data_IF_787338806869
#
_entry.id   IF_787338806869
#
_cell.length_a   1.000
_cell.length_b   1.000
_cell.length_c   1.000
_cell.angle_alpha   90.00
_cell.angle_beta   90.00
_cell.angle_gamma   90.00
#
_symmetry.space_group_name_H-M   'P 1'
#
loop_
_entity.id
_entity.type
_entity.pdbx_description
1 polymer ?
#
# COMPACT_ATOMS: atom_id res chain seq x y z
N UNK A 1 12.94 -4.67 -13.59
CA UNK A 1 11.85 -3.97 -14.84
C UNK A 1 11.45 -2.66 -13.35
N UNK A 2 11.30 -1.51 -13.81
CA UNK A 2 10.96 -0.12 -12.98
C UNK A 2 9.84 -0.11 -12.92
N UNK A 3 8.79 -0.36 -11.07
CA UNK A 3 7.64 0.03 -11.07
C UNK A 3 7.56 1.38 -11.17
N UNK A 4 6.46 2.44 -11.63
CA UNK A 4 5.91 3.47 -11.24
C UNK A 4 5.70 3.79 -9.93
N UNK A 5 5.58 4.93 -9.40
CA UNK A 5 4.95 5.40 -7.87
C UNK A 5 3.55 5.31 -8.29
N UNK A 6 2.92 4.77 -9.41
CA UNK A 6 1.18 4.79 -9.17
C UNK A 6 1.21 3.08 -9.17
N UNK A 7 2.49 2.24 -9.34
CA UNK A 7 2.16 0.73 -9.20
C UNK A 7 2.78 0.73 -7.79
N UNK A 8 3.64 1.24 -7.24
CA UNK A 8 3.52 0.79 -5.89
C UNK A 8 2.50 1.27 -5.14
N UNK A 9 1.49 2.23 -5.38
CA UNK A 9 0.77 2.60 -4.74
C UNK A 9 -0.49 2.32 -4.65
N UNK A 10 -0.97 0.98 -5.95
CA UNK A 10 -1.97 0.20 -5.95
C UNK A 10 -1.44 -1.27 -5.17
N UNK A 11 -0.25 -1.67 -5.48
CA UNK A 11 0.15 -3.08 -4.33
C UNK A 11 -0.06 -2.45 -3.04
N UNK A 12 0.76 -1.32 -2.86
CA UNK A 12 0.77 -1.28 -1.44
C UNK A 12 -0.92 -0.89 -1.12
N UNK A 13 -1.63 -0.02 -1.65
CA UNK A 13 -3.00 0.27 -1.00
C UNK A 13 -4.12 -1.15 -1.46
N UNK A 14 -3.58 -1.64 -2.32
CA UNK A 14 -4.57 -2.92 -1.96
C UNK A 14 -3.57 -3.81 -0.86
N UNK A 15 -3.04 -4.27 -0.56
CA UNK A 15 -2.10 -5.05 0.61
C UNK A 15 -3.15 -4.18 1.97
N UNK A 16 -2.80 -2.93 1.88
CA UNK A 16 -3.53 -2.12 3.04
C UNK A 16 -4.72 -2.19 3.27
N UNK A 17 -5.78 -2.31 1.92
CA UNK A 17 -7.19 -2.16 2.47
C UNK A 17 -7.40 -3.54 2.95
N UNK A 18 -6.99 -4.51 1.85
CA UNK A 18 -7.19 -6.04 2.50
C UNK A 18 -6.62 -6.46 4.05
N UNK A 19 -5.97 -5.95 4.20
CA UNK A 19 -5.87 -6.59 5.80
C UNK A 19 -6.79 -5.74 6.70
N UNK A 20 -7.20 -4.05 6.50
CA UNK A 20 -7.80 -3.14 7.14
C UNK A 20 -9.12 -3.77 6.95
N UNK A 21 -9.64 -4.01 5.28
CA UNK A 21 -10.74 -4.99 5.99
C UNK A 21 -11.17 -6.29 6.36
N UNK A 22 -10.21 -6.59 6.24
CA UNK A 22 -10.38 -8.27 6.45
C UNK A 22 -10.52 -8.13 8.27
N UNK A 23 -9.25 -7.56 8.84
CA UNK A 23 -9.49 -7.16 10.30
C UNK A 23 -10.80 -6.71 11.24
N UNK A 24 -11.75 -6.19 10.02
CA UNK A 24 -13.08 -5.80 11.06
C UNK A 24 -14.03 -6.87 11.37
N UNK A 25 -14.55 -6.77 12.56
CA UNK A 25 -15.27 -7.75 13.20
C UNK A 25 -16.30 -8.12 12.27
N UNK A 26 -16.84 -8.89 11.85
CA UNK A 26 -17.63 -10.09 11.13
C UNK A 26 -19.32 -9.65 11.72
N UNK A 27 -19.20 -9.73 13.23
CA UNK A 27 -20.47 -9.58 13.71
C UNK A 27 -20.62 -7.93 13.83
N UNK A 28 -19.75 -7.10 13.90
CA UNK A 28 -19.47 -5.37 13.54
C UNK A 28 -21.08 -4.89 13.05
N UNK A 29 -21.71 -6.04 11.85
CA UNK A 29 -22.78 -5.52 11.04
C UNK A 29 -24.12 -5.53 12.27
N UNK A 30 -23.87 -6.25 12.97
CA UNK A 30 -25.17 -6.55 14.35
C UNK A 30 -26.20 -5.25 14.55
N UNK A 31 -25.72 -3.98 14.57
CA UNK A 31 -25.84 -2.60 14.83
C UNK A 31 -26.16 -1.58 13.58
N UNK A 32 -25.60 -2.26 12.67
CA UNK A 32 -26.41 -1.52 10.97
C UNK A 32 -27.71 -1.85 10.54
N UNK A 33 -28.21 -1.12 10.01
CA UNK A 33 -29.82 -1.73 8.63
C UNK A 33 -29.46 -2.27 8.38
N UNK A 34 -30.57 -3.40 8.22
CA UNK A 34 -30.56 -4.95 7.87
C UNK A 34 -30.14 -5.06 5.94
N UNK A 35 -30.23 -3.98 5.39
CA UNK A 35 -29.96 -4.12 4.13
C UNK A 35 -27.85 -3.93 3.77
N UNK A 36 -27.44 -3.19 4.33
CA UNK A 36 -26.21 -2.82 5.16
C UNK A 36 -25.19 -4.11 5.53
N UNK A 37 -26.14 -4.84 6.49
CA UNK A 37 -25.74 -5.82 6.88
C UNK A 37 -25.13 -7.18 6.27
N UNK A 38 -25.75 -7.22 4.95
CA UNK A 38 -25.06 -7.89 4.31
C UNK A 38 -23.72 -7.90 3.23
N UNK A 39 -24.28 -6.58 2.57
CA UNK A 39 -22.98 -5.75 2.24
C UNK A 39 -21.60 -5.34 3.18
N UNK A 40 -21.87 -5.25 3.89
CA UNK A 40 -20.55 -5.30 5.10
C UNK A 40 -20.08 -6.79 5.30
N UNK A 41 -20.55 -7.60 5.84
CA UNK A 41 -20.18 -8.96 5.34
C UNK A 41 -19.56 -9.27 4.75
N UNK A 42 -20.36 -9.46 3.32
CA UNK A 42 -19.69 -9.88 1.75
C UNK A 42 -18.39 -9.29 1.53
N UNK A 43 -18.00 -7.73 2.19
CA UNK A 43 -17.10 -7.05 1.95
C UNK A 43 -15.90 -7.78 2.64
N UNK A 44 -16.12 -8.10 3.93
CA UNK A 44 -15.12 -8.51 4.89
C UNK A 44 -14.77 -10.32 4.14
N UNK A 45 -15.71 -11.04 3.93
CA UNK A 45 -15.64 -12.33 3.36
C UNK A 45 -14.79 -12.00 2.15
N UNK A 46 -14.66 -10.82 1.09
CA UNK A 46 -13.75 -10.84 -0.08
C UNK A 46 -12.51 -10.51 0.37
N UNK A 47 -12.39 -9.11 1.37
CA UNK A 47 -10.69 -9.44 1.95
C UNK A 47 -10.50 -10.53 2.31
N UNK A 48 -11.08 -10.95 2.83
CA UNK A 48 -10.58 -12.32 3.81
C UNK A 48 -9.72 -13.56 2.44
N UNK A 49 -11.00 -13.55 1.28
CA UNK A 49 -10.11 -13.97 0.19
C UNK A 49 -8.96 -13.23 -0.84
N UNK A 50 -8.67 -11.89 -0.38
CA UNK A 50 -8.08 -11.37 -1.53
C UNK A 50 -8.58 -10.53 -2.15
N UNK A 51 -9.78 -10.35 -2.24
CA UNK A 51 -10.27 -9.27 -3.27
C UNK A 51 -10.45 -8.37 -2.14
N UNK A 52 -10.29 -7.15 -2.76
CA UNK A 52 -10.74 -5.69 -2.56
C UNK A 52 -11.17 -4.73 -3.58
N UNK A 53 -12.34 -3.79 -3.02
CA UNK A 53 -12.41 -2.81 -4.33
C UNK A 53 -11.57 -1.37 -4.34
N UNK A 54 -11.61 -1.43 -5.82
CA UNK A 54 -11.12 -0.27 -6.37
C UNK A 54 -10.51 0.86 -5.69
N UNK A 55 -10.26 1.52 -4.60
CA UNK A 55 -10.28 2.29 -3.78
C UNK A 55 -9.22 3.78 -4.50
N UNK A 56 -9.18 4.62 -5.62
CA UNK A 56 -7.81 5.03 -6.58
C UNK A 56 -7.52 6.69 -5.00
N UNK A 57 -9.04 7.03 -4.72
CA UNK A 57 -8.77 8.02 -3.99
C UNK A 57 -8.11 7.91 -2.88
N UNK A 58 -8.37 6.84 -1.53
CA UNK A 58 -7.66 6.56 -0.57
C UNK A 58 -6.07 6.44 -1.00
N UNK A 59 -5.85 5.32 -2.05
CA UNK A 59 -4.63 5.80 -1.92
C UNK A 59 -3.93 6.45 -2.87
N UNK A 60 -4.32 7.34 -3.07
CA UNK A 60 -3.59 9.07 -3.51
C UNK A 60 -3.79 10.09 -2.16
N UNK A 61 -4.69 9.43 -0.64
CA UNK A 61 -4.77 10.37 0.00
C UNK A 61 -5.69 11.92 -0.59
N UNK A 62 -6.15 11.87 -1.94
CA UNK A 62 -6.86 13.13 -2.28
C UNK A 62 -7.69 12.46 -3.84
N UNK A 63 -9.16 13.10 -3.59
CA UNK A 63 -10.16 12.86 -5.06
C UNK A 63 -9.02 12.73 -6.32
N UNK A 64 -9.23 11.97 -7.26
CA UNK A 64 -8.24 11.83 -8.53
C UNK A 64 -8.63 12.66 -9.42
N UNK A 65 -8.04 13.42 -10.09
CA UNK A 65 -8.64 14.02 -11.31
C UNK A 65 -8.74 13.04 -12.71
N UNK A 66 -9.60 13.86 -13.85
CA UNK A 66 -9.83 12.89 -14.68
C UNK A 66 -8.66 11.86 -15.46
N UNK A 67 -8.10 12.99 -15.69
CA UNK A 67 -6.06 12.27 -15.99
C UNK A 67 -5.80 11.27 -15.13
N UNK A 68 -5.93 11.79 -13.78
CA UNK A 68 -5.06 10.14 -12.87
C UNK A 68 -5.78 9.17 -12.89
N UNK A 69 -7.57 9.39 -12.96
CA UNK A 69 -8.17 8.08 -13.65
C UNK A 69 -7.88 7.24 -14.27
N UNK A 70 -7.55 7.90 -15.56
CA UNK A 70 -7.29 7.15 -16.75
C UNK A 70 -5.64 6.70 -16.33
N UNK A 71 -5.10 7.30 -15.83
CA UNK A 71 -3.30 6.72 -15.31
C UNK A 71 -3.29 5.55 -14.40
N UNK A 72 -4.24 5.35 -13.61
CA UNK A 72 -4.48 4.66 -12.72
C UNK A 72 -4.92 3.20 -13.47
N UNK A 73 -6.21 3.77 -14.08
CA UNK A 73 -6.83 2.49 -15.08
C UNK A 73 -5.91 1.76 -15.83
N UNK A 74 -4.30 2.73 -16.49
CA UNK A 74 -3.66 2.12 -17.43
C UNK A 74 -2.09 1.67 -16.13
N UNK A 75 -2.40 1.75 -15.64
CA UNK A 75 -1.20 1.26 -14.27
C UNK A 75 -1.89 -0.14 -13.54
N UNK A 76 -3.16 -0.59 -13.69
CA UNK A 76 -4.02 -1.68 -13.02
C UNK A 76 -3.76 -2.10 -14.32
N UNK A 77 -3.74 -2.09 -15.72
CA UNK A 77 -3.88 -2.84 -16.52
C UNK A 77 -2.11 -3.27 -16.56
N UNK A 78 -1.21 -2.78 -16.64
CA UNK A 78 0.04 -3.29 -16.81
C UNK A 78 0.57 -3.71 -15.16
N UNK A 79 -0.03 -3.84 -14.31
CA UNK A 79 0.03 -4.85 -13.30
C UNK A 79 -0.47 -5.93 -13.66
N UNK A 80 -1.50 -5.96 -14.07
CA UNK A 80 -2.22 -7.11 -14.51
C UNK A 80 -0.99 -8.21 -15.52
N UNK A 81 -1.27 -7.25 -16.69
CA UNK A 81 0.04 -8.16 -17.53
C UNK A 81 1.02 -8.63 -17.13
N UNK A 82 1.76 -7.66 -16.02
CA UNK A 82 2.75 -8.11 -14.98
C UNK A 82 2.21 -9.40 -14.39
N UNK A 83 1.66 -10.00 -14.14
CA UNK A 83 0.93 -10.95 -13.31
C UNK A 83 1.28 -10.15 -11.85
N UNK A 84 1.21 -9.17 -11.81
CA UNK A 84 0.94 -9.04 -9.88
C UNK A 84 0.01 -8.78 -9.71
N UNK A 85 -1.54 -8.55 -10.23
CA UNK A 85 -2.49 -8.22 -9.92
C UNK A 85 -3.53 -9.18 -10.93
N UNK A 86 -4.48 -9.50 -9.96
CA UNK A 86 -5.54 -10.06 -10.93
C UNK A 86 -6.64 -8.61 -10.57
N UNK A 87 -7.44 -8.64 -11.81
CA UNK A 87 -8.46 -7.51 -11.79
C UNK A 87 -10.14 -8.53 -12.19
N UNK A 88 -10.95 -8.24 -11.39
CA UNK A 88 -12.17 -8.85 -11.27
C UNK A 88 -13.23 -7.94 -11.25
N UNK A 89 -14.22 -8.36 -11.59
CA UNK A 89 -15.68 -7.44 -11.77
C UNK A 89 -16.71 -8.61 -10.77
N UNK A 90 -17.11 -7.91 -9.60
CA UNK A 90 -17.95 -8.41 -8.29
C UNK A 90 -19.38 -8.27 -8.87
N UNK A 91 -20.13 -7.63 -9.89
CA UNK A 91 -21.45 -7.11 -10.41
C UNK A 91 -21.35 -7.38 -11.52
N UNK A 92 -20.78 -8.48 -12.20
CA UNK A 92 -20.65 -8.51 -13.59
C UNK A 92 -20.25 -7.69 -14.56
N UNK A 93 -20.24 -7.88 -15.95
CA UNK A 93 -19.91 -6.96 -17.33
C UNK A 93 -18.26 -7.07 -17.11
N UNK A 94 -17.73 -5.77 -18.07
CA UNK A 94 -16.04 -5.30 -18.32
C UNK A 94 -15.36 -4.64 -17.29
N UNK A 95 -16.22 -3.93 -16.43
CA UNK A 95 -15.60 -2.77 -15.01
C UNK A 95 -14.78 -3.58 -14.30
N UNK A 96 -13.70 -3.24 -14.25
CA UNK A 96 -13.13 -3.72 -12.96
C UNK A 96 -13.77 -3.20 -11.73
N UNK A 97 -13.96 -3.92 -10.88
CA UNK A 97 -14.22 -3.51 -9.50
C UNK A 97 -13.66 -4.18 -8.32
N UNK A 98 -12.62 -4.55 -8.80
CA UNK A 98 -12.41 -5.30 -7.00
C UNK A 98 -10.62 -5.91 -8.02
N UNK A 99 -9.43 -5.32 -7.08
CA UNK A 99 -8.34 -5.92 -7.27
C UNK A 99 -7.90 -7.39 -6.35
N UNK A 100 -6.79 -8.41 -6.82
CA UNK A 100 -6.34 -9.20 -5.91
C UNK A 100 -4.75 -8.89 -6.19
N UNK A 101 -4.36 -9.60 -5.32
CA UNK A 101 -2.43 -9.77 -5.40
C UNK A 101 -2.30 -10.99 -5.78
N UNK A 102 -1.77 -11.61 -6.36
CA UNK A 102 -0.74 -12.29 -7.11
C UNK A 102 -0.12 -12.78 -5.62
N UNK A 103 0.90 -13.83 -5.57
CA UNK A 103 1.66 -14.08 -4.97
C UNK A 103 2.86 -13.55 -5.19
N UNK A 104 3.26 -12.88 -6.56
CA UNK A 104 4.28 -12.23 -6.74
C UNK A 104 3.76 -10.59 -6.43
N UNK A 105 2.84 -10.43 -6.48
CA UNK A 105 2.52 -9.09 -6.41
C UNK A 105 2.60 -8.98 -4.47
N UNK A 106 1.82 -9.62 -3.99
CA UNK A 106 1.88 -9.73 -2.59
C UNK A 106 3.64 -9.37 -2.02
N UNK A 107 4.51 -10.26 -2.36
CA UNK A 107 5.71 -10.52 -1.73
C UNK A 107 6.56 -8.88 -2.04
N UNK A 108 5.60 -8.40 -2.86
CA UNK A 108 6.26 -7.06 -3.63
C UNK A 108 5.40 -5.32 -2.78
N UNK A 109 4.17 -6.42 -2.61
CA UNK A 109 3.48 -5.09 -1.82
C UNK A 109 3.69 -5.30 -0.38
N UNK A 110 4.23 -5.89 0.47
CA UNK A 110 4.80 -6.60 1.50
C UNK A 110 6.39 -5.56 1.77
N UNK A 111 7.48 -5.91 0.78
CA UNK A 111 8.63 -5.15 0.77
C UNK A 111 7.99 -3.48 0.67
N UNK A 112 7.52 -3.18 -0.21
CA UNK A 112 7.02 -1.58 0.13
C UNK A 112 6.42 -0.45 0.96
N UNK A 113 5.70 -1.59 1.79
CA UNK A 113 5.07 -1.42 2.97
C UNK A 113 5.93 -1.42 4.43
N UNK A 114 7.18 -2.39 3.95
CA UNK A 114 8.19 -2.13 4.76
C UNK A 114 9.37 -1.37 4.71
N UNK A 115 9.30 -1.14 3.72
CA UNK A 115 10.48 0.46 3.07
C UNK A 115 9.64 1.91 3.73
N UNK A 116 8.11 1.60 4.10
CA UNK A 116 7.61 2.65 4.13
C UNK A 116 7.35 3.04 5.83
N UNK A 117 7.72 1.69 6.62
CA UNK A 117 7.83 1.93 8.10
C UNK A 117 8.95 1.98 8.25
N UNK A 118 9.22 3.30 9.59
CA UNK A 118 10.46 3.27 10.38
C UNK A 118 10.99 2.09 10.98
N UNK A 119 12.10 1.77 10.49
CA UNK A 119 12.73 0.92 11.42
C UNK A 119 12.50 1.56 12.92
N UNK A 120 11.26 0.71 13.61
CA UNK A 120 10.79 1.00 14.78
C UNK A 120 11.91 -0.47 15.41
N UNK A 121 13.32 0.12 15.54
CA UNK A 121 14.09 -1.09 16.24
C UNK A 121 13.74 -1.88 17.82
N UNK A 122 12.34 -0.71 18.32
CA UNK A 122 12.19 -1.33 19.78
C UNK A 122 13.48 -0.36 20.84
N UNK A 123 14.56 0.01 20.36
CA UNK A 123 15.25 0.11 21.40
C UNK A 123 15.19 1.84 21.31
N UNK A 124 15.30 2.31 22.34
CA UNK A 124 16.01 3.95 21.95
C UNK A 124 16.69 4.22 22.07
N UNK A 125 16.97 4.95 20.49
CA UNK A 125 18.22 5.26 20.29
C UNK A 125 18.92 6.33 21.49
N UNK A 126 19.65 5.69 22.16
CA UNK A 126 20.15 6.25 23.53
C UNK A 126 21.23 7.70 22.63
N UNK A 127 20.32 8.63 22.56
CA UNK A 127 21.53 10.09 22.22
C UNK A 127 22.62 10.52 22.63
N UNK A 128 22.58 9.76 24.28
CA UNK A 128 23.81 9.92 24.65
C UNK A 128 25.31 9.26 24.42
N UNK A 129 24.67 7.94 23.95
CA UNK A 129 26.10 7.03 23.66
C UNK A 129 26.55 7.32 22.15
N UNK A 130 25.98 8.21 21.52
CA UNK A 130 26.42 8.62 20.23
C UNK A 130 27.75 9.48 20.46
N UNK A 131 28.71 9.17 20.17
CA UNK A 131 29.94 10.17 20.45
C UNK A 131 30.05 10.56 19.13
N UNK A 132 29.91 11.51 18.94
CA UNK A 132 29.42 12.66 17.67
C UNK A 132 30.75 13.48 17.93
N UNK A 133 31.72 13.37 18.90
CA UNK A 133 32.82 14.20 18.43
C UNK A 133 33.92 12.88 17.11
N UNK A 134 33.78 11.67 17.34
CA UNK A 134 34.59 10.92 16.30
C UNK A 134 33.63 11.57 14.81
N UNK A 135 32.63 12.00 15.08
CA UNK A 135 32.08 12.49 13.36
C UNK A 135 32.80 13.80 13.02
N UNK A 136 33.23 14.98 14.02
CA UNK A 136 33.98 16.19 13.32
C UNK A 136 35.22 15.95 13.18
N UNK A 137 35.83 14.89 13.98
CA UNK A 137 37.17 14.44 13.69
C UNK A 137 37.55 14.39 12.34
N UNK A 138 36.52 13.69 11.50
CA UNK A 138 37.02 13.77 10.04
C UNK A 138 36.50 14.67 9.42
N UNK A 139 35.90 16.21 9.53
CA UNK A 139 35.63 16.94 8.74
C UNK A 139 37.04 17.97 8.98
N UNK A 140 37.44 18.34 10.00
CA UNK A 140 39.31 18.59 10.07
C UNK A 140 40.12 19.07 9.50
N UNK A 141 40.12 17.24 9.08
CA UNK A 141 41.39 16.65 8.64
C UNK A 141 40.97 16.99 6.99
N UNK A 142 40.25 17.39 6.42
CA UNK A 142 40.33 17.40 5.06
C UNK A 142 40.56 19.14 4.52
N UNK A 143 40.66 20.05 5.61
CA UNK A 143 41.08 21.05 4.82
C UNK A 143 42.36 21.41 4.23
N UNK A 144 42.41 21.74 2.78
CA UNK A 144 43.84 22.01 2.29
C UNK A 144 44.37 23.15 2.39
N UNK A 145 45.55 23.33 3.23
CA UNK A 145 46.32 24.18 3.74
C UNK A 145 46.57 25.08 1.96
N UNK A 146 45.92 26.30 1.90
CA UNK A 146 46.14 27.33 0.94
C UNK A 146 47.00 27.99 0.86
N UNK A 147 47.84 28.67 -0.10
CA UNK A 147 49.18 29.27 0.10
C UNK A 147 49.41 30.59 0.68
#
# INVERSE_FOLDING_TARGET
MKLTWRHKAILAGVLRDQQAIAAQDFHGADNRPYMQRGNYRLRIRRAEAGYVPVNVEAWLGAPPSNSETVMFHRAQVQLATMGLIERHSMAGGRRTTHLRLTDAGLRIAEGLLAEEAPIDTGEPLDLADLDLSSLVAGLEADAPAAP
#
